data_IF_201188932380
#
_entry.id   IF_201188932380
#
_cell.length_a   1.000
_cell.length_b   1.000
_cell.length_c   1.000
_cell.angle_alpha   90.00
_cell.angle_beta   90.00
_cell.angle_gamma   90.00
#
_symmetry.space_group_name_H-M   'P 1'
#
loop_
_entity.id
_entity.type
_entity.pdbx_description
1 polymer ?
#
# COMPACT_ATOMS: atom_id res chain seq x y z
N UNK A 1 -1.99 -9.41 -22.32
CA UNK A 1 -0.70 -8.94 -22.34
C UNK A 1 0.21 -9.44 -21.45
N UNK A 2 1.56 -9.37 -22.42
CA UNK A 2 2.84 -9.86 -21.93
C UNK A 2 3.07 -8.56 -20.76
N UNK A 3 3.47 -9.23 -19.40
CA UNK A 3 3.71 -8.20 -18.60
C UNK A 3 5.66 -7.66 -18.86
N UNK A 4 5.82 -6.83 -19.23
CA UNK A 4 6.89 -6.41 -19.90
C UNK A 4 8.09 -6.61 -19.17
N UNK A 5 9.12 -6.81 -19.68
CA UNK A 5 10.73 -7.09 -18.63
C UNK A 5 11.21 -6.39 -18.01
N UNK A 6 11.00 -5.14 -18.12
CA UNK A 6 11.02 -3.69 -17.23
C UNK A 6 10.55 -3.81 -15.48
N UNK A 7 9.16 -4.24 -16.17
CA UNK A 7 8.23 -4.76 -15.14
C UNK A 7 8.56 -5.63 -13.65
N UNK A 8 9.37 -6.89 -14.67
CA UNK A 8 9.69 -7.68 -13.40
C UNK A 8 11.28 -7.13 -13.24
N UNK A 9 11.74 -6.56 -13.82
CA UNK A 9 13.08 -6.60 -13.12
C UNK A 9 13.30 -4.98 -12.12
N UNK A 10 11.90 -4.54 -11.68
CA UNK A 10 11.64 -3.61 -10.93
C UNK A 10 10.83 -4.46 -9.77
N UNK A 11 10.43 -5.29 -10.27
CA UNK A 11 9.51 -6.57 -8.70
C UNK A 11 11.04 -6.97 -7.97
N UNK A 12 11.92 -7.39 -8.84
CA UNK A 12 12.73 -8.04 -8.08
C UNK A 12 13.77 -6.89 -7.29
N UNK A 13 14.10 -5.84 -7.54
CA UNK A 13 14.06 -4.72 -6.96
C UNK A 13 13.41 -3.95 -5.53
N UNK A 14 11.87 -4.72 -5.33
CA UNK A 14 11.27 -4.08 -5.04
C UNK A 14 11.24 -3.94 -3.40
N UNK A 15 11.62 -3.34 -2.42
CA UNK A 15 11.35 -4.05 -0.78
C UNK A 15 9.64 -4.31 -0.51
N UNK A 16 8.97 -3.54 -1.15
CA UNK A 16 7.55 -3.70 -1.02
C UNK A 16 7.08 -3.20 -2.55
N UNK A 17 5.75 -3.76 -2.98
CA UNK A 17 5.07 -4.13 -3.99
C UNK A 17 3.42 -3.50 -3.36
N UNK A 18 2.99 -2.12 -3.95
CA UNK A 18 2.05 -1.77 -3.36
C UNK A 18 1.28 -1.50 -4.83
N UNK A 19 0.03 -1.90 -5.03
CA UNK A 19 -1.09 -1.60 -5.98
C UNK A 19 -2.38 -1.62 -5.63
N UNK A 20 -3.54 -1.10 -6.26
CA UNK A 20 -4.99 -1.64 -6.25
C UNK A 20 -5.35 -2.58 -7.20
N UNK A 21 -6.44 -3.03 -6.84
CA UNK A 21 -6.85 -4.02 -7.46
C UNK A 21 -7.14 -3.37 -9.20
N UNK A 22 -7.23 -2.45 -9.66
CA UNK A 22 -7.79 -2.23 -10.65
C UNK A 22 -6.25 -1.74 -11.30
N UNK A 23 -5.16 -1.87 -11.01
CA UNK A 23 -3.57 -1.87 -11.28
C UNK A 23 -3.41 -3.31 -11.26
N UNK A 24 -3.79 -4.05 -10.66
CA UNK A 24 -3.31 -5.19 -11.03
C UNK A 24 -4.50 -6.50 -12.17
N UNK A 25 -5.84 -5.85 -12.15
CA UNK A 25 -6.52 -6.11 -12.83
C UNK A 25 -6.20 -5.84 -14.35
N UNK A 26 -5.49 -4.84 -14.75
CA UNK A 26 -5.14 -4.20 -16.11
C UNK A 26 -3.68 -5.07 -16.42
N UNK A 27 -2.43 -5.07 -15.66
CA UNK A 27 -1.37 -6.12 -15.37
C UNK A 27 -1.39 -7.45 -15.32
N UNK A 28 -2.44 -7.92 -14.87
CA UNK A 28 -2.49 -9.72 -14.63
C UNK A 28 -3.66 -10.35 -15.03
N UNK A 29 -4.49 -8.98 -15.59
CA UNK A 29 -6.30 -9.94 -14.94
C UNK A 29 -6.07 -10.75 -14.18
N UNK A 30 -5.96 -10.04 -12.93
CA UNK A 30 -6.47 -10.61 -11.47
C UNK A 30 -6.95 -9.40 -10.71
N UNK A 31 -8.07 -10.39 -9.95
CA UNK A 31 -8.93 -9.52 -9.05
C UNK A 31 -9.10 -9.80 -7.63
N UNK A 32 -8.17 -10.90 -7.31
CA UNK A 32 -7.90 -10.76 -5.45
C UNK A 32 -6.49 -10.65 -5.39
N UNK A 33 -6.52 -10.16 -3.92
CA UNK A 33 -5.30 -10.26 -3.30
C UNK A 33 -4.44 -11.53 -3.29
N UNK A 34 -5.30 -12.56 -3.23
CA UNK A 34 -4.35 -13.95 -2.87
C UNK A 34 -3.69 -14.44 -4.41
N UNK A 35 -4.92 -14.32 -5.49
CA UNK A 35 -4.53 -14.80 -6.92
C UNK A 35 -3.13 -13.45 -7.72
N UNK A 36 -3.37 -12.31 -7.15
CA UNK A 36 -2.62 -11.34 -7.66
C UNK A 36 -0.75 -11.72 -6.51
N UNK A 37 -0.80 -12.43 -4.83
CA UNK A 37 0.19 -12.56 -4.47
C UNK A 37 0.59 -13.89 -5.16
N UNK A 38 -0.09 -14.90 -5.26
CA UNK A 38 0.45 -16.40 -5.47
C UNK A 38 0.50 -16.83 -6.43
N UNK A 39 0.44 -15.85 -8.24
CA UNK A 39 0.19 -16.45 -9.02
C UNK A 39 1.22 -15.27 -9.54
N UNK A 40 1.74 -14.36 -8.88
CA UNK A 40 2.48 -13.01 -9.82
C UNK A 40 3.80 -12.59 -8.74
N UNK A 41 3.34 -11.73 -7.37
CA UNK A 41 4.03 -11.00 -7.49
C UNK A 41 5.03 -11.65 -5.92
N UNK A 42 4.73 -12.82 -5.57
CA UNK A 42 5.83 -13.37 -4.35
C UNK A 42 6.73 -13.88 -5.26
N UNK A 43 6.93 -14.16 -6.62
CA UNK A 43 8.05 -14.98 -7.54
C UNK A 43 9.42 -13.99 -6.90
N UNK A 44 8.88 -12.26 -7.08
CA UNK A 44 9.84 -11.23 -7.26
C UNK A 44 10.22 -10.74 -5.58
N UNK A 45 8.74 -10.39 -5.24
CA UNK A 45 8.45 -10.17 -3.89
C UNK A 45 8.00 -10.48 -3.12
N UNK A 46 8.02 -11.01 -1.60
CA UNK A 46 7.33 -11.29 -0.74
C UNK A 46 6.30 -10.61 0.14
N UNK A 47 6.65 -9.38 -0.52
CA UNK A 47 6.15 -8.09 0.21
C UNK A 47 4.80 -7.70 -0.65
N UNK A 48 3.50 -7.66 -0.48
CA UNK A 48 2.52 -6.96 -1.28
C UNK A 48 1.73 -6.37 -0.46
N UNK A 49 0.88 -5.16 -0.63
CA UNK A 49 0.25 -4.26 0.02
C UNK A 49 -1.15 -3.93 -1.00
N UNK A 50 -2.09 -5.03 -1.35
CA UNK A 50 -2.97 -4.63 -1.82
C UNK A 50 -4.28 -3.96 -1.73
N UNK A 51 -4.94 -3.00 -2.15
CA UNK A 51 -5.68 -1.78 -1.92
C UNK A 51 -6.86 -2.12 -3.08
N UNK A 52 -8.56 -2.30 -2.39
CA UNK A 52 -9.38 -1.95 -3.29
C UNK A 52 -10.25 -0.93 -2.86
N UNK A 53 -10.40 0.38 -3.13
CA UNK A 53 -10.92 1.45 -2.72
C UNK A 53 -11.25 1.37 -1.03
N UNK A 54 -12.56 1.55 -1.18
CA UNK A 54 -13.11 1.30 0.49
C UNK A 54 -13.09 0.24 1.30
N UNK A 55 -12.15 -1.14 0.31
CA UNK A 55 -12.11 -2.06 1.55
C UNK A 55 -11.36 -2.51 2.29
N UNK A 56 -10.88 -3.35 2.79
CA UNK A 56 -10.05 -3.48 3.49
C UNK A 56 -8.76 -3.72 2.63
N UNK A 57 -7.69 -3.33 3.23
CA UNK A 57 -6.26 -3.58 3.00
C UNK A 57 -5.90 -4.66 2.95
N UNK A 58 -5.17 -5.42 1.71
CA UNK A 58 -4.89 -6.71 2.04
C UNK A 58 -2.84 -7.23 2.18
N UNK A 59 -2.47 -7.45 3.13
CA UNK A 59 -1.01 -7.28 3.22
C UNK A 59 -0.82 -8.91 3.14
N UNK A 60 0.68 -9.23 2.47
CA UNK A 60 0.98 -10.32 2.65
C UNK A 60 2.51 -10.21 2.88
N UNK A 61 3.36 -10.59 3.93
CA UNK A 61 4.61 -10.56 3.96
C UNK A 61 5.36 -11.88 3.68
N UNK A 62 6.40 -12.05 4.59
CA UNK A 62 7.76 -13.05 4.96
C UNK A 62 7.12 -13.77 6.28
N UNK A 63 7.09 -14.93 5.70
CA UNK A 63 6.92 -16.29 7.19
C UNK A 63 5.52 -16.32 6.70
N UNK A 64 4.54 -16.18 5.65
CA UNK A 64 3.27 -16.25 5.49
C UNK A 64 2.38 -15.65 6.08
N UNK A 65 2.90 -14.43 6.15
CA UNK A 65 1.87 -13.64 7.27
C UNK A 65 0.83 -12.84 5.58
N UNK A 66 -0.44 -13.35 6.69
CA UNK A 66 -1.23 -12.57 5.70
C UNK A 66 -2.33 -11.76 6.62
N UNK A 67 -2.99 -10.38 6.65
CA UNK A 67 -3.62 -9.85 7.76
C UNK A 67 -4.86 -9.12 6.85
N UNK A 68 -5.64 -8.22 6.77
CA UNK A 68 -6.73 -7.66 6.52
C UNK A 68 -6.55 -6.09 7.21
N UNK A 69 -6.63 -4.88 7.13
CA UNK A 69 -6.77 -3.86 7.82
C UNK A 69 -7.71 -2.45 7.21
N UNK A 70 -8.57 -2.50 8.07
CA UNK A 70 -9.74 -1.72 7.70
C UNK A 70 -9.67 -0.27 7.02
N UNK A 71 -10.03 0.26 5.75
CA UNK A 71 -10.15 1.50 5.80
C UNK A 71 -10.91 2.17 6.68
N UNK A 72 -10.49 3.23 7.05
CA UNK A 72 -11.25 4.10 7.64
C UNK A 72 -12.83 4.80 7.17
N UNK A 73 -14.01 4.78 8.04
CA UNK A 73 -15.01 5.27 7.11
C UNK A 73 -15.02 6.76 7.28
N UNK A 74 -14.80 7.33 5.93
CA UNK A 74 -14.99 9.02 5.49
C UNK A 74 -15.54 8.98 4.22
N UNK A 75 -16.32 10.14 4.28
CA UNK A 75 -17.55 10.71 2.99
C UNK A 75 -16.37 10.86 1.90
N UNK A 76 -16.57 9.93 0.59
CA UNK A 76 -15.60 10.42 -0.33
C UNK A 76 -16.03 11.17 -0.87
N UNK A 77 -15.73 11.96 -1.63
CA UNK A 77 -15.63 13.77 -2.27
C UNK A 77 -15.00 12.99 -3.62
N UNK A 78 -13.93 12.61 -3.63
CA UNK A 78 -13.05 12.11 -4.64
C UNK A 78 -11.83 11.48 -4.73
N UNK A 79 -11.68 9.97 -5.54
CA UNK A 79 -10.62 9.01 -5.43
C UNK A 79 -9.74 9.91 -5.69
N UNK A 80 -9.43 11.00 -6.48
CA UNK A 80 -8.19 11.10 -7.35
C UNK A 80 -7.02 11.47 -6.44
N UNK A 81 -5.68 10.54 -6.38
CA UNK A 81 -4.87 10.53 -5.32
C UNK A 81 -4.76 10.07 -4.54
N UNK A 82 -5.58 9.30 -4.44
CA UNK A 82 -5.67 8.47 -3.77
C UNK A 82 -4.39 7.57 -2.98
N UNK A 83 -4.34 6.49 -3.84
CA UNK A 83 -2.98 5.96 -4.24
C UNK A 83 -1.58 6.39 -3.70
N UNK A 84 -1.61 7.95 -4.62
CA UNK A 84 -0.28 8.74 -4.27
C UNK A 84 -0.40 8.85 -2.72
N UNK A 85 -1.28 9.51 -2.10
CA UNK A 85 -1.49 9.59 -0.73
C UNK A 85 -1.58 8.51 0.53
N UNK A 86 -1.30 7.65 -0.35
CA UNK A 86 -1.55 6.14 0.52
C UNK A 86 -0.16 6.08 0.46
N UNK A 87 1.22 5.79 -0.39
CA UNK A 87 2.09 6.08 -0.16
C UNK A 87 2.97 6.75 0.08
N UNK A 88 2.64 8.33 0.16
CA UNK A 88 3.27 8.88 1.42
C UNK A 88 2.87 8.81 2.78
N UNK A 89 1.79 8.35 3.47
CA UNK A 89 1.15 8.10 4.40
C UNK A 89 2.26 6.73 4.99
N UNK A 90 2.63 5.55 3.63
CA UNK A 90 3.62 4.47 3.99
C UNK A 90 5.04 4.99 4.55
N UNK A 91 5.58 5.90 3.66
CA UNK A 91 6.74 6.88 3.82
C UNK A 91 6.90 7.43 5.16
N UNK A 92 5.72 8.18 5.23
CA UNK A 92 5.86 9.17 6.41
C UNK A 92 5.73 8.30 7.86
N UNK A 93 4.94 6.63 7.58
CA UNK A 93 5.23 5.75 8.58
C UNK A 93 6.65 5.36 9.29
N UNK A 94 7.44 4.99 7.58
CA UNK A 94 8.31 4.83 8.06
C UNK A 94 9.32 5.81 8.72
N UNK A 95 9.39 7.25 8.25
CA UNK A 95 10.30 8.37 9.21
C UNK A 95 9.97 8.26 10.22
N UNK A 96 8.75 8.27 10.28
CA UNK A 96 8.57 8.46 12.02
C UNK A 96 8.68 7.41 13.19
N UNK A 97 8.74 6.18 12.64
CA UNK A 97 8.95 5.04 13.50
C UNK A 97 10.32 4.42 13.29
N UNK A 98 11.17 4.87 12.20
CA UNK A 98 12.64 4.55 11.90
C UNK A 98 12.43 3.14 11.78
N UNK A 99 11.98 2.70 10.70
CA UNK A 99 11.50 1.46 10.04
C UNK A 99 12.22 1.44 8.62
N UNK A 100 13.55 0.76 8.62
CA UNK A 100 14.88 1.23 7.34
C UNK A 100 14.52 -0.38 6.46
N UNK A 101 15.29 0.18 5.62
CA UNK A 101 15.70 -1.29 4.63
C UNK A 101 15.67 -2.71 5.31
N UNK A 102 16.26 -2.48 6.27
CA UNK A 102 17.09 -3.43 6.96
C UNK A 102 16.08 -4.06 7.99
N UNK A 103 15.06 -3.65 8.55
CA UNK A 103 13.47 -3.89 8.87
C UNK A 103 13.10 -4.73 8.06
N UNK A 104 13.05 -4.10 6.76
CA UNK A 104 12.12 -4.99 5.82
C UNK A 104 12.65 -6.10 5.42
N UNK A 105 13.87 -6.13 5.01
CA UNK A 105 14.66 -7.19 4.86
C UNK A 105 14.34 -8.15 5.75
N UNK A 106 14.23 -8.18 6.98
CA UNK A 106 14.23 -9.13 8.06
C UNK A 106 13.02 -9.47 8.54
N UNK A 107 11.81 -8.84 7.86
CA UNK A 107 10.76 -8.76 7.59
C UNK A 107 10.31 -8.21 8.68
N UNK A 108 9.49 -7.58 8.52
CA UNK A 108 8.15 -6.96 9.08
C UNK A 108 7.47 -7.43 10.53
N UNK A 109 7.14 -7.05 11.19
CA UNK A 109 6.09 -7.64 12.40
C UNK A 109 5.08 -7.29 12.55
N UNK A 110 4.07 -7.94 12.61
CA UNK A 110 2.67 -7.44 12.81
C UNK A 110 2.29 -5.90 13.55
N UNK A 111 3.35 -5.09 14.43
CA UNK A 111 2.60 -4.23 15.01
C UNK A 111 3.55 -3.05 14.12
N UNK A 112 4.63 -3.55 13.46
CA UNK A 112 5.11 -2.55 12.22
C UNK A 112 4.31 -2.33 11.08
N UNK A 113 3.98 -3.49 10.37
CA UNK A 113 2.58 -3.18 9.77
C UNK A 113 1.34 -2.37 9.83
N UNK A 114 1.22 -2.81 10.86
CA UNK A 114 -0.33 -2.05 11.18
C UNK A 114 0.56 -0.11 11.54
N UNK A 115 1.50 0.15 11.79
CA UNK A 115 1.80 1.22 11.80
C UNK A 115 1.55 1.81 10.57
N UNK A 116 2.49 1.06 9.44
CA UNK A 116 2.95 1.55 8.23
C UNK A 116 1.22 1.65 7.79
N UNK A 117 0.34 0.72 7.73
CA UNK A 117 -0.69 0.57 6.83
C UNK A 117 -1.53 1.83 7.96
N UNK A 118 -1.72 1.43 8.73
CA UNK A 118 -2.77 2.69 9.14
C UNK A 118 -2.72 4.11 9.20
N UNK A 119 -1.25 4.78 9.01
CA UNK A 119 -0.91 5.89 8.22
C UNK A 119 -1.41 5.94 7.05
N UNK A 120 -1.17 5.01 5.84
CA UNK A 120 -1.38 4.97 4.47
C UNK A 120 -2.71 5.35 4.25
N UNK A 121 -3.51 4.67 5.07
CA UNK A 121 -4.98 4.46 4.81
C UNK A 121 -5.74 6.03 5.80
N UNK A 122 -4.71 6.43 6.25
CA UNK A 122 -5.43 7.59 6.94
C UNK A 122 -5.04 8.87 5.93
N UNK A 123 -3.77 8.69 5.40
CA UNK A 123 -3.16 10.01 3.74
C UNK A 123 -4.81 9.77 3.27
N UNK A 124 -4.53 8.62 2.82
CA UNK A 124 -5.35 7.77 2.05
C UNK A 124 -7.18 8.79 2.16
N UNK A 125 -7.51 8.13 2.98
CA UNK A 125 -8.89 8.50 3.75
C UNK A 125 -9.40 10.41 3.75
N UNK A 126 -8.06 10.99 4.39
CA UNK A 126 -8.21 12.12 4.03
C UNK A 126 -7.74 12.98 3.29
N UNK A 127 -7.21 12.52 2.19
CA UNK A 127 -7.14 13.15 0.48
C UNK A 127 -8.50 12.63 -0.02
N UNK A 128 -9.08 11.76 -0.24
CA UNK A 128 -10.56 10.49 -0.85
C UNK A 128 -11.77 11.92 0.38
N UNK A 129 -11.58 12.67 1.56
CA UNK A 129 -12.49 13.55 1.93
C UNK A 129 -12.30 14.73 1.06
N UNK A 130 -11.69 15.12 0.68
CA UNK A 130 -11.57 16.31 -0.32
C UNK A 130 -11.56 16.58 -1.77
N UNK A 131 -11.69 17.61 -1.95
CA UNK A 131 -11.62 17.86 -3.88
C UNK A 131 -10.13 17.56 -4.65
N UNK A 132 -9.38 18.03 -3.90
CA UNK A 132 -8.04 18.15 -4.32
C UNK A 132 -6.91 16.85 -4.08
N UNK A 133 -6.22 16.66 -4.48
CA UNK A 133 -5.61 15.10 -4.98
C UNK A 133 -4.45 14.87 -3.85
N UNK A 134 -4.50 15.64 -2.98
CA UNK A 134 -3.17 16.26 -1.57
C UNK A 134 -4.10 15.73 -0.35
N UNK A 135 -3.70 15.98 1.10
CA UNK A 135 -4.11 15.87 2.28
C UNK A 135 -4.30 17.06 2.47
N UNK A 136 -5.17 17.35 3.38
CA UNK A 136 -5.57 19.19 4.01
C UNK A 136 -4.58 19.42 4.76
N UNK A 137 -4.77 20.73 5.17
CA UNK A 137 -3.95 21.60 5.79
C UNK A 137 -3.31 21.33 7.08
N UNK A 138 -4.58 20.83 7.92
CA UNK A 138 -5.03 20.42 9.12
C UNK A 138 -4.69 18.84 9.60
N UNK A 139 -4.54 18.11 8.24
CA UNK A 139 -4.09 16.92 8.53
C UNK A 139 -2.34 17.06 8.51
N UNK A 140 -2.00 17.75 7.29
CA UNK A 140 -0.70 17.69 7.35
C UNK A 140 -0.14 18.10 8.45
N UNK A 141 -0.37 19.19 8.96
CA UNK A 141 0.29 19.63 10.13
C UNK A 141 0.25 18.61 11.53
N UNK A 142 -0.83 18.09 11.51
CA UNK A 142 -1.18 17.10 12.24
C UNK A 142 -0.10 15.86 12.49
N UNK A 143 0.17 15.77 11.22
CA UNK A 143 1.54 14.51 10.38
C UNK A 143 2.85 15.24 10.18
N UNK A 144 3.20 16.26 10.68
CA UNK A 144 4.86 16.95 9.97
C UNK A 144 5.34 16.51 11.22
N UNK A 145 6.94 16.08 10.54
CA UNK A 145 8.07 14.94 11.50
C UNK A 145 8.85 15.67 12.25
#
# INVERSE_FOLDING_TARGET
>A
MKVTPNLIENLEFADIVRGSRDDFEVLYKKDSAERVYRAETSFYCPRLVYTDGPRPVTVFSDGGFRKEYAMPETPTVSTIGAGDNFNAGLICAMLRYDIRRADIERGLTEAEWSKLIESATAFSADCCAGIYNYVSKEFGASHSL
#
